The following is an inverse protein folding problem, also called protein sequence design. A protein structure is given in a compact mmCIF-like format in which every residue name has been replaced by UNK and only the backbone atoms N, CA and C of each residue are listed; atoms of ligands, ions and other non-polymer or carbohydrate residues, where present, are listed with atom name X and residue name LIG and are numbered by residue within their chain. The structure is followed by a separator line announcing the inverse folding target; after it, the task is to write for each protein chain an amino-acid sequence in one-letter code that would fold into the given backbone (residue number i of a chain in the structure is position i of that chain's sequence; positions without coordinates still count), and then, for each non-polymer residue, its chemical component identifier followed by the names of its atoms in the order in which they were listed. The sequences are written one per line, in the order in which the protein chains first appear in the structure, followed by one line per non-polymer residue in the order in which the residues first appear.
data_IF_796965094955
#
_entry.id   IF_796965094955
#
_cell.length_a   1.000
_cell.length_b   1.000
_cell.length_c   1.000
_cell.angle_alpha   90.00
_cell.angle_beta   90.00
_cell.angle_gamma   90.00
#
_symmetry.space_group_name_H-M   'P 1'
#
loop_
_entity.id
_entity.type
_entity.pdbx_description
1 polymer ?
#
# COMPACT_ATOMS: atom_id res chain seq x y z
N UNK A 1 37.49 -36.42 -37.02
CA UNK A 1 38.39 -35.91 -38.19
C UNK A 1 38.11 -34.30 -38.35
N UNK A 2 38.98 -33.51 -37.87
CA UNK A 2 39.64 -32.22 -38.29
C UNK A 2 40.21 -31.88 -37.57
N UNK A 3 41.48 -31.12 -37.37
CA UNK A 3 42.11 -30.71 -36.00
C UNK A 3 42.90 -29.23 -36.60
N UNK A 4 41.69 -28.13 -35.37
CA UNK A 4 42.53 -26.97 -35.63
C UNK A 4 43.73 -26.49 -34.52
N UNK A 5 44.61 -26.15 -35.25
CA UNK A 5 45.80 -25.36 -34.57
C UNK A 5 45.98 -24.95 -33.96
N UNK A 6 46.82 -24.95 -32.60
CA UNK A 6 46.40 -24.14 -31.11
C UNK A 6 47.96 -23.24 -32.09
N UNK A 7 47.58 -22.05 -31.87
CA UNK A 7 48.26 -20.89 -32.37
C UNK A 7 49.08 -20.62 -30.79
N UNK A 8 50.13 -20.17 -30.52
CA UNK A 8 51.15 -20.18 -29.56
C UNK A 8 51.44 -18.37 -29.48
N UNK A 9 50.47 -17.77 -28.49
CA UNK A 9 51.13 -16.35 -28.01
C UNK A 9 52.43 -16.47 -27.39
N UNK A 10 53.34 -15.28 -27.45
CA UNK A 10 54.51 -15.19 -26.94
C UNK A 10 54.07 -14.41 -26.28
N UNK A 11 54.82 -14.21 -25.27
CA UNK A 11 54.84 -13.00 -24.39
C UNK A 11 55.89 -12.24 -24.10
N UNK A 12 54.78 -10.79 -24.80
CA UNK A 12 55.93 -9.27 -24.57
C UNK A 12 56.03 -8.69 -23.24
N UNK A 13 57.43 -8.38 -23.07
CA UNK A 13 57.95 -7.74 -22.47
C UNK A 13 57.49 -6.84 -21.16
N UNK A 14 57.23 -7.20 -19.91
CA UNK A 14 56.66 -6.04 -18.98
C UNK A 14 57.82 -4.88 -18.75
N UNK A 15 57.68 -3.84 -19.67
CA UNK A 15 58.07 -2.79 -19.22
C UNK A 15 57.63 -1.96 -17.97
N UNK A 16 58.53 -2.05 -17.18
CA UNK A 16 58.52 -1.22 -15.58
C UNK A 16 58.75 0.13 -15.93
N UNK A 17 57.51 1.03 -16.01
CA UNK A 17 57.42 2.61 -16.19
C UNK A 17 57.07 2.63 -14.46
N UNK A 18 58.20 2.93 -13.28
CA UNK A 18 57.96 3.78 -12.59
C UNK A 18 57.18 5.34 -12.70
N UNK A 19 56.11 4.74 -12.70
CA UNK A 19 54.87 6.37 -13.01
C UNK A 19 54.68 6.50 -11.09
N UNK A 20 55.99 7.52 -10.61
CA UNK A 20 55.38 7.96 -9.30
C UNK A 20 54.40 9.11 -9.74
N UNK A 21 52.90 8.83 -9.66
CA UNK A 21 52.02 9.51 -9.07
C UNK A 21 52.35 10.36 -7.94
N UNK A 22 52.25 11.49 -7.77
CA UNK A 22 51.70 12.42 -6.25
C UNK A 22 50.46 11.86 -5.87
N UNK A 23 50.65 11.32 -5.10
CA UNK A 23 49.61 10.98 -3.94
C UNK A 23 49.14 12.40 -3.71
N UNK A 24 48.01 12.95 -4.40
CA UNK A 24 47.07 14.20 -3.50
C UNK A 24 46.51 13.36 -2.60
N UNK A 25 47.28 13.70 -1.10
CA UNK A 25 46.98 13.48 0.07
C UNK A 25 45.38 14.81 0.13
N UNK A 26 44.31 14.34 0.41
CA UNK A 26 42.80 14.97 0.46
C UNK A 26 41.87 14.15 1.02
N UNK A 27 42.61 13.49 2.14
CA UNK A 27 41.23 12.57 2.93
C UNK A 27 40.13 13.72 3.70
N UNK A 28 39.41 14.57 2.40
CA UNK A 28 38.27 15.20 2.59
C UNK A 28 37.13 14.27 2.29
N UNK A 29 36.64 13.54 3.16
CA UNK A 29 35.17 12.70 2.80
C UNK A 29 34.33 14.10 2.61
N UNK A 30 33.70 14.31 1.25
CA UNK A 30 32.80 14.78 0.86
C UNK A 30 31.41 14.98 1.36
N UNK A 31 31.64 16.64 1.80
CA UNK A 31 30.66 16.74 2.63
C UNK A 31 29.06 15.68 2.10
N UNK A 32 29.00 14.89 3.38
CA UNK A 32 27.47 14.13 2.83
C UNK A 32 26.22 14.87 2.31
N UNK A 33 25.99 15.05 1.69
CA UNK A 33 24.92 15.63 0.80
C UNK A 33 24.02 16.46 1.75
N UNK A 34 23.52 17.52 1.75
CA UNK A 34 22.47 17.67 2.92
C UNK A 34 21.17 16.96 2.90
N UNK A 35 20.29 16.39 3.79
CA UNK A 35 19.22 15.57 3.46
C UNK A 35 17.72 16.36 3.31
N UNK A 36 17.41 16.00 1.89
CA UNK A 36 16.69 16.57 1.30
C UNK A 36 15.60 16.89 2.43
N UNK A 37 14.77 18.02 1.55
CA UNK A 37 13.70 18.49 2.87
C UNK A 37 12.12 17.19 2.57
N UNK A 38 11.71 17.48 3.53
CA UNK A 38 10.71 15.59 3.34
C UNK A 38 9.66 15.90 2.34
N UNK A 39 8.85 17.52 2.08
CA UNK A 39 8.04 17.75 0.43
C UNK A 39 8.90 17.24 -0.42
N UNK A 40 9.69 17.89 -1.25
CA UNK A 40 10.33 17.10 -2.19
C UNK A 40 10.78 15.79 -2.22
N UNK A 41 11.06 15.21 -0.97
CA UNK A 41 11.73 13.99 -1.78
C UNK A 41 10.62 12.93 -1.80
N UNK A 42 9.30 13.27 -0.71
CA UNK A 42 8.12 12.51 -0.95
C UNK A 42 8.06 12.40 -1.93
N UNK A 43 7.32 13.67 -3.00
CA UNK A 43 6.87 13.81 -4.16
C UNK A 43 7.86 13.27 -5.16
N UNK A 44 9.36 13.04 -4.97
CA UNK A 44 10.16 12.62 -5.38
C UNK A 44 9.91 11.03 -5.52
N UNK A 45 9.77 10.20 -4.51
CA UNK A 45 9.46 8.93 -4.37
C UNK A 45 7.97 8.81 -4.66
N UNK A 46 6.79 9.38 -4.43
CA UNK A 46 5.47 8.92 -5.02
C UNK A 46 5.80 9.29 -6.16
N UNK A 47 6.17 9.83 -7.20
CA UNK A 47 6.31 10.41 -8.62
C UNK A 47 7.03 8.50 -8.97
N UNK A 48 7.93 8.31 -8.26
CA UNK A 48 9.25 6.92 -8.41
C UNK A 48 8.40 5.50 -8.31
N UNK A 49 7.04 5.87 -7.56
CA UNK A 49 6.19 4.71 -7.50
C UNK A 49 5.03 4.57 -8.54
N UNK A 50 4.88 5.67 -8.72
CA UNK A 50 4.10 6.34 -9.73
C UNK A 50 3.89 5.64 -11.24
N UNK A 51 5.75 5.62 -11.47
CA UNK A 51 5.71 5.59 -12.92
C UNK A 51 6.81 3.77 -13.08
N UNK A 52 6.76 3.50 -12.25
CA UNK A 52 6.89 2.05 -12.15
C UNK A 52 5.95 1.45 -12.18
N UNK A 53 4.86 2.04 -11.53
CA UNK A 53 3.59 1.24 -11.00
C UNK A 53 2.68 1.18 -12.03
N UNK A 54 2.80 1.97 -13.44
CA UNK A 54 1.76 1.71 -14.45
C UNK A 54 1.50 0.69 -15.41
N UNK A 55 2.74 0.01 -15.43
CA UNK A 55 2.62 -1.39 -16.76
C UNK A 55 2.45 -2.33 -15.43
N UNK A 56 2.60 -2.91 -14.15
CA UNK A 56 2.88 -4.35 -13.68
C UNK A 56 1.30 -3.57 -12.50
N UNK A 57 0.91 -2.62 -12.20
CA UNK A 57 -0.11 -2.99 -11.07
C UNK A 57 -1.58 -2.20 -11.91
N UNK A 58 -1.91 -2.31 -13.42
CA UNK A 58 -3.16 -2.21 -13.85
C UNK A 58 -4.03 -3.07 -13.51
N UNK A 59 -2.98 -4.49 -14.27
CA UNK A 59 -3.92 -5.85 -14.27
C UNK A 59 -4.24 -6.61 -12.61
N UNK A 60 -2.83 -5.85 -11.86
CA UNK A 60 -3.48 -5.93 -9.96
C UNK A 60 -4.84 -5.44 -9.53
N UNK A 61 -5.09 -4.13 -9.78
CA UNK A 61 -6.31 -3.37 -9.59
C UNK A 61 -7.42 -3.36 -10.79
N UNK A 62 -7.39 -4.11 -11.46
CA UNK A 62 -8.06 -4.81 -12.39
C UNK A 62 -9.05 -6.15 -11.87
N UNK A 63 -7.94 -7.00 -11.22
CA UNK A 63 -8.35 -8.47 -10.19
C UNK A 63 -8.98 -7.91 -9.20
N UNK A 64 -8.34 -7.03 -8.72
CA UNK A 64 -9.22 -6.63 -7.26
C UNK A 64 -10.66 -5.96 -7.41
N UNK A 65 -10.72 -5.00 -8.39
CA UNK A 65 -12.04 -4.19 -9.04
C UNK A 65 -13.15 -5.75 -9.21
N UNK A 66 -12.57 -6.63 -10.19
CA UNK A 66 -12.98 -7.43 -10.71
C UNK A 66 -13.69 -8.51 -9.29
N UNK A 67 -13.13 -8.69 -8.56
CA UNK A 67 -13.28 -9.61 -7.27
C UNK A 67 -14.11 -9.03 -6.31
N UNK A 68 -14.02 -7.86 -6.14
CA UNK A 68 -15.23 -7.15 -5.58
C UNK A 68 -16.55 -6.83 -5.93
N UNK A 69 -16.61 -6.72 -7.39
CA UNK A 69 -17.90 -6.39 -8.31
C UNK A 69 -18.46 -7.96 -8.24
N UNK A 70 -17.66 -9.04 -8.46
CA UNK A 70 -17.62 -10.28 -8.45
C UNK A 70 -18.36 -11.20 -7.37
N UNK A 71 -17.96 -9.77 -5.74
CA UNK A 71 -18.83 -10.54 -4.60
C UNK A 71 -20.04 -10.04 -4.58
N UNK A 72 -19.93 -8.64 -5.10
CA UNK A 72 -21.13 -8.52 -4.98
C UNK A 72 -22.50 -8.52 -6.11
N UNK A 73 -21.52 -8.96 -6.94
CA UNK A 73 -23.16 -9.69 -7.82
C UNK A 73 -23.39 -11.30 -6.75
N UNK A 74 -22.62 -11.67 -6.30
CA UNK A 74 -22.44 -12.74 -5.80
C UNK A 74 -23.66 -12.23 -4.19
N UNK A 75 -23.52 -11.54 -3.45
CA UNK A 75 -24.24 -11.43 -2.50
C UNK A 75 -25.75 -10.77 -2.92
N UNK A 76 -26.10 -10.37 -4.26
CA UNK A 76 -27.41 -9.49 -4.92
C UNK A 76 -28.88 -10.57 -4.40
N UNK A 77 -28.16 -11.83 -4.69
CA UNK A 77 -29.13 -12.96 -4.77
C UNK A 77 -28.96 -13.09 -2.79
N UNK A 78 -28.82 -12.58 -2.00
CA UNK A 78 -28.74 -12.76 -0.54
C UNK A 78 -29.09 -12.15 0.45
N UNK A 79 -28.68 -10.62 -0.29
CA UNK A 79 -28.95 -9.47 0.73
C UNK A 79 -30.32 -8.85 -0.24
N UNK A 80 -31.22 -8.49 0.76
CA UNK A 80 -33.16 -7.97 0.77
C UNK A 80 -32.77 -6.47 0.18
N UNK A 81 -31.60 -6.08 0.53
CA UNK A 81 -31.73 -4.51 0.09
C UNK A 81 -31.70 -3.42 1.40
N UNK A 82 -31.41 -2.39 1.53
CA UNK A 82 -31.70 -1.33 2.87
C UNK A 82 -30.03 -1.60 3.23
N UNK A 83 -30.09 -1.55 4.86
CA UNK A 83 -28.49 -1.47 5.26
C UNK A 83 -27.63 -2.45 5.00
N UNK A 84 -28.28 -3.69 4.78
CA UNK A 84 -27.38 -4.77 4.63
C UNK A 84 -26.77 -4.40 3.15
N UNK A 85 -27.61 -4.04 1.87
CA UNK A 85 -26.99 -3.81 0.23
C UNK A 85 -25.68 -2.54 0.88
N UNK A 86 -26.17 -1.48 1.35
CA UNK A 86 -25.51 -0.66 1.92
C UNK A 86 -23.67 -0.78 2.31
N UNK A 87 -23.70 -1.68 3.30
CA UNK A 87 -22.84 -2.62 3.99
C UNK A 87 -21.94 -3.23 2.73
N UNK A 88 -22.35 -4.14 1.90
CA UNK A 88 -21.91 -4.95 1.13
C UNK A 88 -21.07 -3.90 0.07
N UNK A 89 -21.94 -2.98 -0.10
CA UNK A 89 -21.40 -1.61 -1.63
C UNK A 89 -19.91 -1.45 -0.71
N UNK A 90 -19.94 -0.46 0.07
CA UNK A 90 -19.36 0.14 1.56
C UNK A 90 -18.77 -0.87 1.46
N UNK A 91 -17.99 -2.18 1.91
CA UNK A 91 -17.26 -3.51 2.05
C UNK A 91 -16.55 -3.37 1.16
N UNK A 92 -17.44 -4.14 -0.07
CA UNK A 92 -16.79 -4.18 -1.36
C UNK A 92 -15.88 -3.30 -1.95
N UNK A 93 -16.22 -1.51 -1.62
CA UNK A 93 -15.49 -0.34 -2.29
C UNK A 93 -13.73 -0.57 -1.40
N UNK A 94 -14.14 -0.95 -0.23
CA UNK A 94 -12.87 -0.38 0.66
C UNK A 94 -12.18 -1.61 0.58
N UNK A 95 -12.61 -2.73 0.33
CA UNK A 95 -11.77 -3.93 -0.20
C UNK A 95 -10.49 -3.78 -0.75
N UNK A 96 -11.01 -2.66 -2.19
CA UNK A 96 -10.25 -2.73 -3.33
C UNK A 96 -9.12 -1.95 -2.57
N UNK A 97 -9.39 -0.84 -1.95
CA UNK A 97 -8.09 -0.35 -0.53
C UNK A 97 -7.31 -1.54 0.05
N UNK A 98 -7.98 -2.22 1.18
CA UNK A 98 -7.44 -3.18 1.26
C UNK A 98 -6.36 -3.84 0.32
N UNK A 99 -6.70 -4.48 -0.43
CA UNK A 99 -6.14 -5.19 -1.11
C UNK A 99 -4.90 -4.42 -1.92
N UNK A 100 -4.73 -3.22 -2.59
CA UNK A 100 -4.10 -2.56 -2.85
C UNK A 100 -2.72 -2.07 -1.71
N UNK A 101 -3.90 -0.75 -0.64
CA UNK A 101 -2.81 -1.12 0.31
C UNK A 101 -2.52 -1.23 1.73
N UNK A 102 -2.95 -2.11 1.70
CA UNK A 102 -2.65 -3.59 3.06
C UNK A 102 -1.79 -4.50 2.18
N UNK A 103 -2.17 -5.23 1.52
CA UNK A 103 -1.57 -6.42 1.37
C UNK A 103 -0.43 -6.44 -0.04
N UNK A 104 -0.41 -5.80 -1.24
CA UNK A 104 0.82 -5.30 -1.85
C UNK A 104 1.56 -4.53 -1.26
N UNK A 105 1.44 -3.00 -0.82
CA UNK A 105 2.51 -2.50 0.33
C UNK A 105 2.89 -3.46 1.30
N UNK A 106 2.25 -4.79 2.14
CA UNK A 106 3.68 -5.28 2.37
C UNK A 106 4.34 -6.08 1.88
N UNK A 107 3.64 -6.55 0.44
CA UNK A 107 4.73 -7.20 -0.33
C UNK A 107 5.43 -6.68 -0.70
N UNK A 108 5.48 -5.61 -1.49
CA UNK A 108 6.75 -4.36 -1.49
C UNK A 108 7.50 -4.38 -0.71
N UNK A 109 7.11 -3.77 0.78
CA UNK A 109 8.24 -3.10 1.96
C UNK A 109 9.14 -4.88 2.22
N UNK A 110 8.28 -6.28 2.15
CA UNK A 110 8.69 -7.37 2.65
C UNK A 110 9.73 -7.46 1.44
N UNK A 111 9.43 -7.69 0.36
CA UNK A 111 10.38 -7.56 -1.30
C UNK A 111 11.36 -6.63 -0.80
N UNK A 112 11.25 -5.40 -0.72
CA UNK A 112 12.71 -4.27 -0.72
C UNK A 112 13.19 -4.63 0.40
N UNK A 113 12.82 -5.18 1.37
CA UNK A 113 13.70 -5.96 2.93
C UNK A 113 14.64 -7.22 2.21
N UNK A 114 13.83 -7.70 2.04
CA UNK A 114 14.99 -9.46 1.44
C UNK A 114 15.68 -9.22 -0.03
N UNK A 115 15.66 -8.07 -0.67
CA UNK A 115 16.21 -7.45 -1.98
C UNK A 115 17.50 -6.68 -1.29
N UNK A 116 17.84 -6.61 -0.03
CA UNK A 116 18.26 -5.26 0.34
C UNK A 116 18.71 -3.84 -0.39
N UNK A 117 17.09 -3.93 -0.98
CA UNK A 117 16.40 -2.34 -1.17
C UNK A 117 16.64 -1.27 0.07
N UNK A 118 16.58 -1.80 0.96
CA UNK A 118 16.80 -0.85 2.05
C UNK A 118 18.08 0.10 2.48
N UNK A 119 18.91 -0.81 1.92
CA UNK A 119 20.35 -0.68 2.21
C UNK A 119 20.54 0.79 0.85
N UNK A 120 20.02 0.39 -0.19
CA UNK A 120 20.38 1.27 -1.30
C UNK A 120 19.41 2.44 -1.31
N UNK A 121 18.23 2.56 -0.50
CA UNK A 121 17.38 3.70 0.04
C UNK A 121 18.31 4.60 1.17
N UNK A 122 19.35 3.77 1.94
CA UNK A 122 19.73 4.48 2.66
C UNK A 122 20.90 5.07 2.65
N UNK A 123 21.68 4.66 1.26
CA UNK A 123 22.66 5.68 0.83
C UNK A 123 21.91 6.88 -0.23
N UNK A 124 20.77 7.26 -0.14
CA UNK A 124 19.91 8.21 -0.62
C UNK A 124 19.95 9.32 0.27
N UNK A 125 19.72 10.67 0.04
CA UNK A 125 19.25 11.89 0.81
C UNK A 125 18.54 12.03 1.33
N UNK A 126 17.59 11.08 1.02
CA UNK A 126 16.15 10.92 1.65
C UNK A 126 15.34 10.17 2.67
N UNK A 127 14.73 11.38 3.65
CA UNK A 127 14.56 10.95 5.38
C UNK A 127 13.50 10.06 4.76
N UNK A 128 13.61 9.01 5.78
CA UNK A 128 12.81 7.58 5.71
C UNK A 128 11.22 7.90 6.01
N UNK A 129 10.65 8.85 6.09
CA UNK A 129 9.31 9.24 5.88
C UNK A 129 9.04 9.10 4.70
N UNK A 130 9.66 10.06 4.43
CA UNK A 130 9.11 10.40 2.62
C UNK A 130 8.95 8.85 1.72
N UNK A 131 9.88 8.09 2.13
CA UNK A 131 10.01 6.46 1.28
C UNK A 131 8.62 5.89 1.96
N UNK A 132 8.31 5.57 2.92
CA UNK A 132 7.09 5.21 2.99
C UNK A 132 6.08 6.07 3.00
N UNK A 133 5.78 7.34 3.29
CA UNK A 133 4.76 8.13 3.09
C UNK A 133 4.51 8.56 1.17
N UNK A 134 6.09 7.98 0.52
CA UNK A 134 5.56 8.17 -0.99
C UNK A 134 4.92 7.52 -1.23
N UNK A 135 5.77 5.99 -0.73
CA UNK A 135 5.33 5.06 -1.79
C UNK A 135 3.52 4.28 -0.54
N UNK A 136 3.21 4.57 0.39
CA UNK A 136 1.69 4.81 0.89
C UNK A 136 0.90 5.57 -0.01
N UNK A 137 1.16 6.92 -0.35
CA UNK A 137 0.33 7.79 -1.00
C UNK A 137 0.30 7.34 -2.39
N UNK A 138 1.49 6.66 -3.19
CA UNK A 138 1.03 5.86 -4.21
C UNK A 138 0.10 5.19 -4.54
N UNK A 139 0.11 3.69 -3.30
CA UNK A 139 -0.73 2.96 -3.63
C UNK A 139 -2.18 3.10 -3.09
N UNK A 140 -2.27 4.39 -2.14
CA UNK A 140 -3.58 4.74 -2.17
C UNK A 140 -4.47 5.29 -3.25
N UNK A 141 -3.02 6.19 -3.87
CA UNK A 141 -3.56 7.19 -5.59
C UNK A 141 -4.20 5.83 -6.24
N UNK A 142 -3.69 4.56 -6.55
CA UNK A 142 -4.31 3.98 -7.59
C UNK A 142 -5.29 3.16 -6.91
N UNK A 143 -5.82 3.06 -5.82
CA UNK A 143 -6.57 2.54 -5.10
C UNK A 143 -8.28 3.13 -5.80
N UNK A 144 -8.08 4.43 -6.33
CA UNK A 144 -8.89 5.30 -6.52
C UNK A 144 -9.69 5.18 -7.59
N UNK A 145 -9.57 4.41 -8.60
CA UNK A 145 -10.42 4.73 -9.91
C UNK A 145 -11.19 2.95 -9.90
N UNK A 146 -10.36 2.27 -9.17
CA UNK A 146 -11.15 1.23 -8.74
C UNK A 146 -11.97 0.63 -8.03
N UNK A 147 -11.86 1.38 -6.72
CA UNK A 147 -13.21 1.98 -5.62
C UNK A 147 -14.19 2.71 -6.19
N UNK A 148 -14.06 3.67 -7.05
CA UNK A 148 -14.93 4.49 -7.68
C UNK A 148 -15.87 3.57 -8.76
N UNK A 149 -14.95 2.65 -9.62
CA UNK A 149 -15.94 1.88 -10.05
C UNK A 149 -16.71 0.41 -8.95
N UNK A 150 -16.14 0.22 -8.83
CA UNK A 150 -16.55 -0.55 -7.15
C UNK A 150 -17.75 -0.43 -6.52
N UNK A 151 -18.16 1.37 -6.31
CA UNK A 151 -19.41 1.98 -5.76
C UNK A 151 -20.20 2.05 -6.59
N UNK A 152 -20.14 3.16 -8.14
CA UNK A 152 -20.59 3.26 -9.03
C UNK A 152 -21.24 2.53 -9.71
N UNK A 153 -20.57 1.16 -9.67
CA UNK A 153 -21.27 -0.40 -9.89
C UNK A 153 -22.02 -0.92 -9.12
N UNK A 154 -21.73 -1.22 -7.56
CA UNK A 154 -22.57 -1.45 -6.50
C UNK A 154 -24.17 -0.73 -6.42
N UNK A 155 -23.85 0.45 -6.23
CA UNK A 155 -24.54 1.54 -6.13
C UNK A 155 -25.82 1.37 -7.39
N UNK A 156 -25.82 0.88 -8.25
CA UNK A 156 -26.61 0.93 -10.02
C UNK A 156 -26.72 -0.57 -9.50
N UNK A 157 -26.40 -2.13 -8.55
CA UNK A 157 -26.66 -3.06 -8.71
C UNK A 157 -27.79 -3.29 -7.93
N UNK A 158 -27.39 -2.20 -6.79
CA UNK A 158 -28.87 -2.43 -5.74
C UNK A 158 -29.45 -1.36 -5.26
N UNK A 159 -29.06 -0.26 -6.30
CA UNK A 159 -30.63 0.93 -6.57
C UNK A 159 -29.90 1.92 -5.84
N UNK A 160 -28.89 2.04 -4.94
CA UNK A 160 -28.09 3.25 -3.94
C UNK A 160 -28.41 4.46 -4.73
N UNK A 161 -28.43 5.98 -3.73
CA UNK A 161 -28.70 6.87 -4.04
C UNK A 161 -26.90 7.22 -4.59
N UNK A 162 -26.75 7.68 -5.36
CA UNK A 162 -25.29 8.41 -6.09
C UNK A 162 -25.01 9.66 -5.46
N UNK A 163 -25.69 10.06 -4.97
CA UNK A 163 -25.33 11.58 -4.62
C UNK A 163 -24.56 11.95 -3.50
N UNK A 164 -24.14 11.46 -2.89
CA UNK A 164 -23.18 11.29 -1.78
C UNK A 164 -21.58 10.70 -2.17
N UNK A 165 -21.47 9.98 -3.14
CA UNK A 165 -20.34 9.46 -3.89
C UNK A 165 -19.07 10.37 -3.62
N UNK A 166 -19.30 11.85 -3.70
CA UNK A 166 -18.00 12.06 -3.38
C UNK A 166 -17.31 12.02 -1.82
N UNK A 167 -17.75 11.57 -1.11
CA UNK A 167 -17.27 10.88 0.28
C UNK A 167 -15.85 9.80 -0.07
N UNK A 168 -16.08 9.43 -0.79
CA UNK A 168 -14.93 8.54 -1.80
C UNK A 168 -14.12 9.26 -1.42
N UNK A 169 -13.91 10.78 -1.96
CA UNK A 169 -12.77 11.66 -2.19
C UNK A 169 -12.18 11.45 -0.55
N UNK A 170 -12.85 11.27 0.47
CA UNK A 170 -12.24 11.21 2.38
C UNK A 170 -11.99 10.26 2.55
N UNK A 171 -13.19 8.75 2.31
CA UNK A 171 -12.43 7.74 2.62
C UNK A 171 -11.36 7.19 1.63
N UNK A 172 -11.05 7.19 0.66
CA UNK A 172 -10.24 6.68 -0.08
C UNK A 172 -8.91 6.90 0.79
N UNK A 173 -8.48 8.01 0.62
CA UNK A 173 -7.30 8.71 1.20
C UNK A 173 -6.97 7.90 2.63
N UNK A 174 -8.27 8.50 3.79
CA UNK A 174 -7.90 7.59 4.92
C UNK A 174 -7.88 6.26 5.02
N UNK A 175 -9.06 5.40 4.51
CA UNK A 175 -8.69 4.43 4.97
C UNK A 175 -7.12 3.75 3.92
N UNK A 176 -7.28 4.49 2.83
CA UNK A 176 -5.71 4.18 2.26
C UNK A 176 -4.62 4.21 3.47
N UNK A 177 -4.69 5.35 3.83
CA UNK A 177 -3.71 5.58 4.57
C UNK A 177 -3.44 5.20 6.03
N UNK A 178 -4.44 4.53 6.59
CA UNK A 178 -4.59 3.28 7.73
C UNK A 178 -4.18 2.18 6.96
N UNK A 179 -4.58 1.85 6.13
CA UNK A 179 -4.45 0.44 5.69
C UNK A 179 -2.89 0.39 5.02
N UNK A 180 -2.12 1.46 4.31
CA UNK A 180 -1.14 1.36 3.57
C UNK A 180 0.44 1.48 4.89
N UNK A 181 0.04 2.29 5.96
CA UNK A 181 0.62 1.96 7.37
C UNK A 181 0.69 0.76 7.72
N UNK A 182 -0.45 -0.03 7.91
CA UNK A 182 -0.80 -1.16 8.53
C UNK A 182 0.24 -2.32 7.37
N UNK A 183 -0.01 -2.33 6.70
CA UNK A 183 0.97 -3.33 5.20
C UNK A 183 2.22 -2.62 5.20
N UNK A 184 2.90 -1.65 5.34
CA UNK A 184 4.20 -1.23 5.35
C UNK A 184 4.54 -1.88 6.53
N UNK A 185 4.31 -1.61 7.81
CA UNK A 185 4.52 -2.05 9.35
C UNK A 185 4.94 -3.65 9.00
N UNK A 186 3.50 -4.10 8.52
CA UNK A 186 3.82 -5.62 8.35
C UNK A 186 5.02 -5.89 7.49
N UNK A 187 4.98 -5.71 6.32
CA UNK A 187 6.41 -6.03 5.30
C UNK A 187 7.65 -5.70 6.37
N UNK A 188 7.62 -4.51 6.73
CA UNK A 188 8.77 -3.84 7.20
C UNK A 188 9.48 -4.77 8.65
N UNK A 189 8.41 -5.29 9.40
CA UNK A 189 8.84 -6.12 10.61
C UNK A 189 8.97 -7.47 10.15
N UNK A 190 8.10 -8.11 9.08
CA UNK A 190 8.65 -9.49 9.02
C UNK A 190 9.88 -9.91 8.77
N UNK A 191 10.40 -10.92 9.22
CA UNK A 191 11.54 -11.23 9.13
C UNK A 191 11.48 -11.86 7.75
N UNK A 192 10.64 -12.42 7.07
CA UNK A 192 11.02 -13.53 5.94
C UNK A 192 9.57 -12.74 4.46
N UNK A 193 9.87 -12.52 3.73
CA UNK A 193 8.90 -12.11 2.04
C UNK A 193 7.77 -13.00 1.91
N UNK A 194 7.76 -14.10 2.96
CA UNK A 194 6.96 -15.00 2.75
C UNK A 194 5.86 -15.14 3.65
N UNK A 195 6.26 -14.32 4.85
CA UNK A 195 5.57 -14.05 6.50
C UNK A 195 4.99 -12.46 5.97
N UNK A 196 5.63 -11.71 5.21
CA UNK A 196 5.28 -10.56 4.58
C UNK A 196 3.59 -10.64 3.96
N UNK A 197 4.17 -11.78 2.85
CA UNK A 197 3.23 -11.84 2.01
C UNK A 197 1.67 -12.69 2.52
N UNK A 198 1.87 -13.42 3.46
CA UNK A 198 0.78 -14.42 4.64
C UNK A 198 0.46 -13.32 5.56
N UNK A 199 1.26 -12.42 5.86
CA UNK A 199 0.14 -11.14 6.60
C UNK A 199 -0.57 -10.31 6.31
N UNK A 200 0.12 -9.98 4.34
CA UNK A 200 -0.90 -9.02 3.89
C UNK A 200 -1.82 -9.67 3.30
N UNK A 201 -2.29 -10.88 2.93
CA UNK A 201 -3.46 -11.85 2.68
C UNK A 201 -4.43 -11.95 3.31
N UNK A 202 -3.65 -12.34 5.11
CA UNK A 202 -4.66 -12.70 6.52
C UNK A 202 -5.35 -11.44 6.35
N UNK A 203 -4.77 -9.87 6.65
CA UNK A 203 -5.57 -8.95 7.31
C UNK A 203 -6.02 -8.50 5.56
N UNK A 204 -5.91 -8.54 4.04
CA UNK A 204 -6.95 -8.58 3.40
C UNK A 204 -8.29 -9.07 3.65
N UNK A 205 -7.91 -10.76 4.19
CA UNK A 205 -8.95 -11.95 3.91
C UNK A 205 -9.93 -11.25 5.48
N UNK A 206 -9.17 -10.86 6.52
CA UNK A 206 -9.90 -10.20 7.75
C UNK A 206 -10.69 -9.17 6.62
N UNK A 207 -10.17 -8.18 6.32
CA UNK A 207 -10.78 -6.86 6.12
C UNK A 207 -12.26 -7.26 4.98
N UNK A 208 -12.26 -8.64 4.43
CA UNK A 208 -13.02 -8.63 3.37
C UNK A 208 -14.26 -9.18 4.38
N UNK A 209 -13.41 -9.94 5.13
CA UNK A 209 -14.70 -11.10 6.09
C UNK A 209 -15.51 -9.89 7.02
N UNK A 210 -14.92 -9.26 7.76
CA UNK A 210 -15.49 -8.40 8.22
C UNK A 210 -16.01 -7.22 8.00
N UNK A 211 -15.82 -6.65 6.58
CA UNK A 211 -16.27 -5.58 6.19
C UNK A 211 -16.98 -5.71 5.45
N UNK A 212 -17.16 -7.08 4.73
CA UNK A 212 -18.51 -7.10 4.00
C UNK A 212 -20.03 -7.86 4.16
N UNK A 213 -19.92 -9.01 5.61
CA UNK A 213 -20.58 -9.08 6.11
C UNK A 213 -21.30 -8.42 7.15
N UNK A 214 -22.68 -8.66 7.23
CA UNK A 214 -23.36 -7.63 8.14
C UNK A 214 -23.67 -8.19 9.63
N UNK A 215 -23.32 -6.92 10.12
CA UNK A 215 -23.13 -7.06 11.97
C UNK A 215 -23.75 -7.56 12.69
N UNK A 216 -25.28 -7.73 11.72
CA UNK A 216 -26.38 -8.05 12.66
C UNK A 216 -26.21 -10.04 12.46
N UNK A 217 -25.31 -10.14 12.00
CA UNK A 217 -25.37 -11.90 12.00
C UNK A 217 -23.89 -12.05 12.70
N UNK A 218 -22.89 -11.48 13.25
CA UNK A 218 -21.90 -11.85 13.57
C UNK A 218 -22.12 -12.33 15.48
N UNK A 219 -21.15 -13.19 15.61
CA UNK A 219 -21.14 -13.61 17.31
C UNK A 219 -19.88 -12.72 17.95
N UNK A 220 -20.25 -11.79 19.39
CA UNK A 220 -20.10 -11.23 20.03
C UNK A 220 -18.44 -10.98 19.45
N UNK A 221 -17.77 -11.89 19.83
CA UNK A 221 -15.96 -11.77 20.05
C UNK A 221 -15.83 -11.45 18.41
N UNK A 222 -16.71 -11.67 17.38
CA UNK A 222 -16.20 -11.21 16.14
C UNK A 222 -16.76 -9.52 15.73
N UNK A 223 -17.76 -9.09 16.33
CA UNK A 223 -17.54 -7.87 16.63
C UNK A 223 -16.89 -7.40 16.98
N UNK A 224 -16.15 -7.89 18.25
CA UNK A 224 -15.43 -6.86 18.88
C UNK A 224 -13.98 -7.02 17.80
N UNK A 225 -13.96 -7.72 17.25
CA UNK A 225 -12.36 -7.75 16.18
C UNK A 225 -12.53 -6.52 14.81
N UNK A 226 -14.08 -6.56 14.77
CA UNK A 226 -14.27 -5.82 13.58
C UNK A 226 -14.66 -4.28 14.18
N UNK A 227 -14.23 -4.13 15.03
CA UNK A 227 -14.11 -2.82 15.71
C UNK A 227 -12.67 -2.26 15.65
N UNK A 228 -11.82 -3.54 15.69
CA UNK A 228 -11.11 -3.08 16.05
C UNK A 228 -10.15 -2.69 14.44
N UNK A 229 -10.44 -3.46 14.04
CA UNK A 229 -9.94 -3.04 12.19
C UNK A 229 -10.14 -1.62 11.83
N UNK A 230 -9.17 -0.87 11.40
CA UNK A 230 -8.88 0.47 10.85
C UNK A 230 -9.77 0.41 9.77
N UNK A 231 -10.75 -0.82 8.60
CA UNK A 231 -10.85 -0.56 6.95
C UNK A 231 -12.44 -0.48 7.92
N UNK A 232 -13.22 -0.93 8.98
CA UNK A 232 -14.83 -1.02 9.86
C UNK A 232 -14.71 0.50 9.37
N UNK A 233 -14.17 1.54 9.85
CA UNK A 233 -14.84 2.40 10.20
C UNK A 233 -14.67 3.14 8.39
N UNK A 234 -13.99 3.01 8.15
CA UNK A 234 -14.06 3.84 6.51
C UNK A 234 -15.20 2.88 5.86
N UNK A 235 -15.49 1.27 5.99
CA UNK A 235 -16.76 0.86 5.37
C UNK A 235 -17.91 1.66 5.88
N UNK A 236 -18.22 1.45 7.21
CA UNK A 236 -19.46 2.73 8.18
C UNK A 236 -19.48 3.93 7.69
N UNK A 237 -18.00 4.63 7.64
CA UNK A 237 -18.52 6.24 6.97
C UNK A 237 -18.98 6.23 5.40
N UNK A 238 -18.86 5.11 4.54
CA UNK A 238 -19.17 4.96 3.04
C UNK A 238 -20.46 4.24 3.54
N UNK A 239 -20.77 3.13 4.11
CA UNK A 239 -22.42 2.96 4.19
C UNK A 239 -23.17 4.00 4.53
N UNK A 240 -22.55 4.58 5.89
CA UNK A 240 -23.78 6.08 5.82
C UNK A 240 -24.02 6.84 5.12
N UNK A 241 -23.05 7.28 4.19
CA UNK A 241 -23.28 8.07 2.75
C UNK A 241 -24.24 7.50 1.86
N UNK A 242 -24.41 6.22 1.91
CA UNK A 242 -25.92 5.90 0.80
C UNK A 242 -27.14 6.13 2.25
N UNK A 243 -27.30 6.65 2.56
CA UNK A 243 -28.28 6.97 3.80
C UNK A 243 -29.22 8.53 2.95
N UNK A 244 -30.46 8.35 2.98
CA UNK A 244 -31.16 9.51 2.19
C UNK A 244 -31.35 11.17 3.01
N UNK A 245 -30.35 10.15 4.69
CA UNK A 245 -30.26 11.49 5.74
C UNK A 245 -29.32 11.06 5.95
N UNK A 246 -27.99 11.66 5.21
CA UNK A 246 -26.58 11.57 6.23
C UNK A 246 -26.37 11.73 7.60
N UNK A 247 -26.05 11.16 8.70
CA UNK A 247 -25.42 11.67 9.84
C UNK A 247 -23.73 11.68 9.47
N UNK A 248 -23.88 13.45 9.45
CA UNK A 248 -22.89 13.80 8.74
C UNK A 248 -21.76 13.99 10.23
N UNK A 249 -22.31 13.68 11.11
CA UNK A 249 -21.60 14.29 12.05
C UNK A 249 -20.46 12.83 12.48
N UNK A 250 -21.67 11.84 12.61
CA UNK A 250 -21.15 10.57 12.67
C UNK A 250 -20.28 10.15 11.72
N UNK A 251 -20.40 10.44 10.09
CA UNK A 251 -19.24 10.02 9.19
C UNK A 251 -18.28 10.85 9.61
N UNK A 252 -18.25 11.84 9.91
CA UNK A 252 -16.59 12.98 10.14
C UNK A 252 -16.24 12.20 11.26
N UNK A 253 -16.81 11.83 12.72
CA UNK A 253 -16.54 10.90 13.96
C UNK A 253 -15.47 9.38 12.85
N UNK A 254 -16.01 8.72 12.02
CA UNK A 254 -15.84 7.56 11.94
C UNK A 254 -14.29 7.53 11.13
N UNK A 255 -14.45 9.17 9.95
CA UNK A 255 -13.48 9.55 9.08
C UNK A 255 -12.36 10.32 10.02
N UNK A 256 -12.51 10.47 10.93
CA UNK A 256 -11.84 11.09 11.71
C UNK A 256 -10.80 9.76 12.96
N UNK A 257 -11.77 8.80 12.90
CA UNK A 257 -10.46 7.18 14.06
C UNK A 257 -10.14 6.69 12.59
N UNK A 258 -10.48 6.77 11.20
CA UNK A 258 -9.67 6.40 10.08
C UNK A 258 -8.43 6.96 9.99
N UNK A 259 -8.52 8.71 9.79
CA UNK A 259 -7.13 9.72 10.34
C UNK A 259 -6.28 9.73 11.34
N UNK A 260 -7.17 9.29 12.51
CA UNK A 260 -6.18 8.94 13.46
C UNK A 260 -5.09 7.43 13.43
N UNK A 261 -5.81 6.34 13.30
CA UNK A 261 -5.10 5.14 13.03
C UNK A 261 -4.42 5.31 11.70
N UNK A 262 -4.77 6.50 10.68
CA UNK A 262 -3.69 6.16 9.35
C UNK A 262 -2.31 7.00 10.37
N UNK A 263 -2.63 7.90 10.81
CA UNK A 263 -0.99 8.37 11.49
C UNK A 263 -0.13 8.14 12.66
N UNK A 264 -1.03 7.02 13.14
CA UNK A 264 -0.41 5.62 14.20
C UNK A 264 0.00 4.95 13.55
N UNK A 265 -0.58 3.76 12.47
CA UNK A 265 0.14 2.90 11.25
C UNK A 265 1.52 3.87 10.82
N UNK A 266 1.24 5.02 9.90
CA UNK A 266 2.25 5.33 9.38
C UNK A 266 3.69 6.08 9.95
N UNK A 267 3.08 5.89 11.88
CA UNK A 267 4.30 6.54 12.14
C UNK A 267 5.20 5.14 12.60
N UNK A 268 3.99 4.18 12.68
CA UNK A 268 4.84 2.81 13.35
C UNK A 268 5.61 2.53 12.00
N UNK A 269 5.28 2.14 10.50
CA UNK A 269 5.81 1.95 9.88
C UNK A 269 6.87 2.68 9.78
N UNK A 270 7.05 3.99 9.58
CA UNK A 270 8.44 4.73 9.78
C UNK A 270 9.06 4.40 10.64
N UNK A 271 8.71 3.83 11.85
CA UNK A 271 9.91 3.73 12.66
C UNK A 271 10.16 2.17 12.73
N UNK A 272 9.31 1.25 11.85
CA UNK A 272 10.03 -0.20 11.68
C UNK A 272 11.21 0.37 10.54
N UNK A 273 10.29 1.16 9.43
CA UNK A 273 11.45 1.57 8.37
C UNK A 273 13.38 1.46 8.81
N UNK A 274 12.95 3.07 10.27
CA UNK A 274 14.30 3.16 10.58
C UNK A 274 15.31 1.90 11.40
N UNK A 275 14.26 1.10 11.92
CA UNK A 275 15.13 -0.17 12.64
C UNK A 275 15.22 -0.97 11.78
N UNK A 276 14.89 -1.26 10.07
CA UNK A 276 15.03 -2.31 9.78
C UNK A 276 16.38 -1.67 8.64
N UNK A 277 16.50 -0.73 8.77
CA UNK A 277 17.50 0.13 8.34
C UNK A 277 18.78 0.39 8.67
N UNK A 278 19.12 0.09 10.22
CA UNK A 278 20.06 0.00 11.02
C UNK A 278 20.26 -1.06 11.01
N UNK A 279 20.59 -2.30 10.86
CA UNK A 279 20.37 -3.70 10.92
C UNK A 279 21.54 -4.44 10.04
#
# INVERSE_FOLDING_TARGET
MSAVSAEAVTPGAVRSGSDSRPRSGGDGAAPLAPRAKLLPALAAVYRAQLSRARVARIPLLFVATFQSVGIMIMMRGVVDGGDEARAVVAGSSVLVVAFVALNLLAQYFGQLRASGGLDHYATLPVPPAAVVLGAAAAYASFTVPGTAVTAVVGSALFGLPMAHLWVLAAVVPLSGAALAGLGAALGLLAPRQELATLCGQLGMSAALLLGVLPAAHMPAPIAYARDLLPSTYGVEALARSFDARPDWAVVAADLGVCAAVGVVSLAVATWAYRRAAVR
#
